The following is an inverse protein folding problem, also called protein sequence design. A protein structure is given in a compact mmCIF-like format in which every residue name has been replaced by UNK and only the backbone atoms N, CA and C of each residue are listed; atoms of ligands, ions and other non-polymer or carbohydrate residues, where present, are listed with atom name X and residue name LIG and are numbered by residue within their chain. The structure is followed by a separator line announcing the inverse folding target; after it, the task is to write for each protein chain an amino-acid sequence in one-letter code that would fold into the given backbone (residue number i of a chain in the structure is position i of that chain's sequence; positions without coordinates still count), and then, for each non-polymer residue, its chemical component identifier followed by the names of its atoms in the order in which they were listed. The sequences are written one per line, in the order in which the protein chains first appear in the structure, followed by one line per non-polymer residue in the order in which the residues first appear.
data_IF_714082034571
#
_entry.id   IF_714082034571
#
_cell.length_a   1.000
_cell.length_b   1.000
_cell.length_c   1.000
_cell.angle_alpha   90.00
_cell.angle_beta   90.00
_cell.angle_gamma   90.00
#
_symmetry.space_group_name_H-M   'P 1'
#
loop_
_entity.id
_entity.type
_entity.pdbx_description
1 polymer ?
#
# COMPACT_ATOMS: atom_id res chain seq x y z
N UNK A 1 -14.71 -10.31 4.80
CA UNK A 1 -14.66 -9.21 5.29
C UNK A 1 -14.07 -8.22 4.15
N UNK A 2 -13.18 -8.12 3.43
CA UNK A 2 -13.10 -7.36 2.26
C UNK A 2 -13.63 -7.66 1.36
N UNK A 3 -14.83 -8.68 1.06
CA UNK A 3 -15.77 -8.22 0.32
C UNK A 3 -17.09 -6.86 0.47
N UNK A 4 -17.00 -6.74 1.79
CA UNK A 4 -17.21 -5.34 1.70
C UNK A 4 -17.16 -3.98 1.20
N UNK A 5 -15.89 -4.02 0.54
CA UNK A 5 -14.46 -3.34 -0.12
C UNK A 5 -15.03 -3.83 -1.75
N UNK A 6 -15.74 -4.67 -1.96
CA UNK A 6 -16.26 -5.33 -3.72
C UNK A 6 -17.05 -3.56 -4.73
N UNK A 7 -15.98 -3.60 -5.72
CA UNK A 7 -16.73 -2.53 -6.39
C UNK A 7 -16.53 -2.23 -7.67
N UNK A 8 -15.55 -3.29 -8.62
CA UNK A 8 -15.33 -3.30 -10.01
C UNK A 8 -14.37 -2.50 -10.29
N UNK A 9 -13.97 -1.12 -9.89
CA UNK A 9 -13.00 0.03 -9.86
C UNK A 9 -11.54 -0.91 -9.53
N UNK A 10 -11.31 -1.36 -8.04
CA UNK A 10 -10.14 -1.84 -7.65
C UNK A 10 -10.12 -2.84 -6.91
N UNK A 11 -9.51 -3.76 -6.79
CA UNK A 11 -9.48 -4.53 -5.92
C UNK A 11 -9.50 -4.73 -4.44
N UNK A 12 -10.14 -4.88 -3.72
CA UNK A 12 -10.28 -5.15 -2.25
C UNK A 12 -9.12 -4.91 -1.31
N UNK A 13 -8.09 -6.07 -1.54
CA UNK A 13 -6.80 -5.60 -0.93
C UNK A 13 -6.37 -4.48 -1.30
N UNK A 14 -6.14 -3.35 -2.89
CA UNK A 14 -5.87 -2.48 -2.93
C UNK A 14 -6.46 -1.38 -1.69
N UNK A 15 -7.74 -1.24 -1.45
CA UNK A 15 -8.64 -0.63 -1.00
C UNK A 15 -8.19 -0.55 0.65
N UNK A 16 -8.32 -2.18 1.13
CA UNK A 16 -7.37 -2.39 2.49
C UNK A 16 -6.39 -1.35 2.40
N UNK A 17 -5.31 -1.43 1.69
CA UNK A 17 -4.26 -0.56 2.01
C UNK A 17 -4.03 0.48 2.09
N UNK A 18 -5.28 1.14 1.37
CA UNK A 18 -5.60 2.48 1.62
C UNK A 18 -5.64 3.36 2.52
N UNK A 19 -6.98 2.65 3.23
CA UNK A 19 -7.23 2.41 4.31
C UNK A 19 -6.68 2.59 5.50
N UNK A 20 -5.23 2.16 5.65
CA UNK A 20 -4.25 1.40 6.35
C UNK A 20 -3.02 2.69 6.06
N UNK A 21 -3.08 4.01 5.14
CA UNK A 21 -2.26 4.38 4.88
C UNK A 21 -2.47 5.66 4.92
N UNK A 22 -3.42 5.99 4.35
CA UNK A 22 -4.28 7.73 4.50
C UNK A 22 -5.37 7.80 5.82
N UNK A 23 -5.09 9.16 6.02
CA UNK A 23 -5.68 9.68 6.87
C UNK A 23 -7.14 9.73 6.53
N UNK A 24 -8.20 9.88 7.36
CA UNK A 24 -9.67 9.85 6.85
C UNK A 24 -10.26 10.75 5.96
N UNK A 25 -9.64 11.90 5.50
CA UNK A 25 -9.98 13.14 5.01
C UNK A 25 -9.93 12.79 3.30
N UNK A 26 -7.87 12.62 3.72
CA UNK A 26 -7.33 12.05 2.02
C UNK A 26 -7.71 10.50 1.45
N UNK A 27 -7.81 9.67 2.42
CA UNK A 27 -8.62 8.64 1.75
C UNK A 27 -10.31 9.32 1.51
N UNK A 28 -11.23 9.72 2.16
CA UNK A 28 -12.41 10.51 1.28
C UNK A 28 -12.39 11.05 0.12
N UNK A 29 -11.22 11.43 0.13
CA UNK A 29 -10.80 12.93 -1.03
C UNK A 29 -10.49 11.69 -2.08
N UNK A 30 -9.67 11.10 -2.20
CA UNK A 30 -9.60 10.08 -3.21
C UNK A 30 -10.86 9.08 -3.71
N UNK A 31 -11.20 8.27 -2.69
CA UNK A 31 -12.81 7.22 -2.51
C UNK A 31 -13.69 8.39 -3.86
N UNK A 32 -13.91 9.83 -3.62
CA UNK A 32 -14.55 10.70 -4.46
C UNK A 32 -14.22 10.64 -6.17
N UNK A 33 -13.34 10.60 -6.49
CA UNK A 33 -12.42 11.16 -7.19
C UNK A 33 -12.75 9.69 -8.23
N UNK A 34 -12.87 8.51 -6.93
CA UNK A 34 -13.64 7.59 -8.22
C UNK A 34 -14.89 6.65 -7.79
N UNK A 35 -15.50 7.68 -7.63
CA UNK A 35 -16.78 7.41 -7.11
C UNK A 35 -17.46 6.34 -6.58
N UNK A 36 -16.55 6.38 -5.15
CA UNK A 36 -16.15 5.11 -4.05
C UNK A 36 -16.67 5.76 -2.82
N UNK A 37 -17.18 7.10 -2.74
CA UNK A 37 -17.52 7.81 -1.34
C UNK A 37 -18.21 7.13 -0.25
N UNK A 38 -19.32 6.30 -0.74
CA UNK A 38 -19.94 4.86 0.27
C UNK A 38 -18.73 4.23 1.17
N UNK A 39 -18.08 3.81 0.72
CA UNK A 39 -17.03 2.73 1.43
C UNK A 39 -16.09 3.74 2.49
N UNK A 40 -16.02 4.70 2.50
CA UNK A 40 -15.59 6.11 3.57
C UNK A 40 -16.29 5.62 4.87
N UNK A 41 -17.41 4.92 5.31
CA UNK A 41 -18.54 4.41 6.17
C UNK A 41 -17.31 3.46 6.82
N UNK A 42 -16.41 2.77 6.13
CA UNK A 42 -16.02 1.44 6.64
C UNK A 42 -14.38 2.09 7.13
N UNK A 43 -13.96 3.29 7.33
CA UNK A 43 -12.78 3.89 7.67
C UNK A 43 -12.18 3.02 8.73
N UNK A 44 -13.25 3.39 9.92
CA UNK A 44 -13.00 2.89 11.61
C UNK A 44 -12.35 1.44 11.51
N UNK A 45 -13.32 0.30 10.65
CA UNK A 45 -13.00 -1.02 10.62
C UNK A 45 -11.87 -1.55 9.85
N UNK A 46 -11.87 -0.64 8.84
CA UNK A 46 -10.56 -1.30 8.46
C UNK A 46 -9.12 -0.99 8.47
N UNK A 47 -9.06 0.56 9.04
CA UNK A 47 -8.09 0.91 9.44
C UNK A 47 -7.54 0.53 10.86
N UNK A 48 -8.54 0.03 11.53
CA UNK A 48 -8.06 -0.74 12.76
C UNK A 48 -8.04 -2.23 12.78
N UNK A 49 -8.35 -2.81 11.22
CA UNK A 49 -8.28 -4.10 11.68
C UNK A 49 -6.62 -4.50 10.96
N UNK A 50 -6.19 -5.71 11.36
CA UNK A 50 -4.76 -6.35 11.09
C UNK A 50 -5.65 -7.63 10.16
N UNK A 51 -5.21 -7.89 8.92
CA UNK A 51 -5.19 -8.73 8.17
C UNK A 51 -4.21 -9.99 7.56
N UNK A 52 -3.76 -10.95 8.08
CA UNK A 52 -2.82 -11.45 7.98
C UNK A 52 -2.63 -11.60 6.08
N UNK A 53 -1.11 -11.94 5.50
CA UNK A 53 -0.98 -12.27 4.19
C UNK A 53 -1.44 -13.23 3.38
N UNK A 54 -1.78 -13.88 4.57
CA UNK A 54 -2.64 -15.15 4.31
C UNK A 54 -3.79 -14.86 3.98
N UNK A 55 -4.78 -14.27 4.72
CA UNK A 55 -5.90 -13.89 4.70
C UNK A 55 -5.62 -13.39 3.01
N UNK A 56 -5.18 -12.30 3.24
CA UNK A 56 -5.59 -11.11 1.75
C UNK A 56 -5.06 -12.18 0.60
N UNK A 57 -4.23 -13.34 0.37
CA UNK A 57 -4.20 -14.11 -0.18
C UNK A 57 -5.62 -15.12 -0.82
N UNK A 58 -6.53 -15.14 -0.09
CA UNK A 58 -7.70 -15.61 -0.29
C UNK A 58 -8.78 -14.85 -1.19
N UNK A 59 -8.38 -13.52 -1.16
CA UNK A 59 -9.12 -12.39 -1.99
C UNK A 59 -8.52 -11.97 -3.37
N UNK A 60 -7.08 -12.59 -3.47
CA UNK A 60 -6.54 -12.34 -4.59
C UNK A 60 -7.27 -13.04 -5.93
N UNK A 61 -7.26 -12.69 -7.12
CA UNK A 61 -8.30 -12.83 -8.24
C UNK A 61 -6.98 -13.74 -9.25
N UNK A 62 -5.88 -13.88 -9.16
CA UNK A 62 -5.18 -14.10 -9.79
C UNK A 62 -4.38 -12.88 -11.04
N UNK A 63 -4.90 -11.87 -11.08
CA UNK A 63 -4.84 -10.55 -11.85
C UNK A 63 -2.75 -9.75 -10.87
N UNK A 64 -1.96 -10.55 -11.18
CA UNK A 64 -0.97 -9.86 -10.52
C UNK A 64 -0.65 -8.20 -10.96
N UNK A 65 -0.71 -8.32 -12.44
CA UNK A 65 -0.41 -6.64 -13.34
C UNK A 65 -1.16 -5.81 -12.65
N UNK A 66 -2.69 -6.15 -12.09
CA UNK A 66 -3.77 -5.27 -12.05
C UNK A 66 -3.52 -4.69 -10.47
N UNK A 67 -3.29 -6.27 -9.73
CA UNK A 67 -3.44 -5.93 -8.33
C UNK A 67 -1.95 -5.06 -7.83
N UNK A 68 -0.59 -5.35 -8.50
CA UNK A 68 0.94 -4.64 -8.31
C UNK A 68 0.45 -3.10 -8.73
N UNK A 69 -0.19 -3.08 -10.13
CA UNK A 69 -0.49 -1.70 -10.35
C UNK A 69 -1.33 -0.86 -9.20
N UNK A 70 -2.39 -1.13 -8.47
CA UNK A 70 -3.59 -1.02 -7.46
C UNK A 70 -2.52 -0.82 -6.28
N UNK A 71 -1.74 -1.47 -5.82
CA UNK A 71 -0.84 -1.75 -4.41
C UNK A 71 0.51 -0.74 -4.33
N UNK A 72 0.65 -0.06 -5.90
CA UNK A 72 1.65 0.98 -5.99
C UNK A 72 1.10 2.14 -5.55
N UNK A 73 -0.51 2.71 -5.24
CA UNK A 73 -0.91 3.77 -4.54
C UNK A 73 -0.93 4.04 -3.14
N UNK A 74 -0.61 2.74 -2.37
CA UNK A 74 -0.01 2.56 -1.07
C UNK A 74 1.09 3.49 -0.66
N UNK A 75 1.81 2.97 -1.72
CA UNK A 75 3.25 4.12 -1.32
C UNK A 75 3.32 5.36 -1.72
N UNK A 76 2.36 6.25 -2.68
CA UNK A 76 2.15 7.53 -2.92
C UNK A 76 2.30 8.60 -1.76
N UNK A 77 1.55 8.52 -0.49
CA UNK A 77 2.15 8.94 0.52
C UNK A 77 3.49 9.39 0.91
N UNK A 78 4.22 8.46 0.65
CA UNK A 78 5.79 8.52 1.19
C UNK A 78 6.92 8.77 -0.04
N UNK A 79 6.54 9.21 -1.11
CA UNK A 79 6.84 9.23 -2.52
C UNK A 79 6.69 10.95 -2.22
N UNK A 80 8.12 11.28 -2.50
CA UNK A 80 8.21 12.61 -3.26
C UNK A 80 7.76 13.32 -4.28
N UNK A 81 7.41 14.36 -4.03
CA UNK A 81 6.61 14.92 -5.62
C UNK A 81 6.86 14.63 -6.80
N UNK A 82 8.30 15.26 -6.72
CA UNK A 82 9.66 15.25 -8.28
C UNK A 82 9.92 13.86 -8.11
N UNK A 83 10.18 12.83 -7.58
CA UNK A 83 10.22 11.52 -7.70
C UNK A 83 9.31 10.69 -8.76
N UNK A 84 7.93 11.47 -8.61
CA UNK A 84 7.24 10.81 -9.63
C UNK A 84 7.14 11.23 -11.37
N UNK A 85 8.25 12.50 -11.23
CA UNK A 85 9.01 13.40 -12.89
C UNK A 85 10.28 12.62 -13.16
N UNK A 86 11.08 12.92 -11.79
CA UNK A 86 12.33 12.58 -12.46
C UNK A 86 12.82 10.72 -12.46
N UNK A 87 11.95 10.29 -11.30
CA UNK A 87 11.95 8.52 -10.87
C UNK A 87 13.33 8.14 -10.98
N UNK A 88 14.58 9.00 -10.27
CA UNK A 88 15.60 8.92 -9.86
C UNK A 88 15.74 8.15 -8.62
N UNK A 89 16.02 6.76 -9.04
CA UNK A 89 15.80 5.85 -7.67
C UNK A 89 16.99 6.28 -6.43
N UNK A 90 18.21 7.03 -7.17
CA UNK A 90 19.11 7.26 -6.09
C UNK A 90 18.81 8.27 -5.30
N UNK A 91 17.92 9.32 -6.14
CA UNK A 91 17.49 10.85 -5.16
C UNK A 91 16.21 10.52 -4.26
N UNK A 92 15.99 9.45 -4.62
CA UNK A 92 14.45 9.05 -3.71
C UNK A 92 14.95 7.86 -2.51
N UNK A 93 15.59 7.50 -2.85
CA UNK A 93 16.81 6.66 -1.67
C UNK A 93 17.43 8.11 -0.82
N UNK A 94 17.49 8.78 -1.06
CA UNK A 94 18.86 9.75 -0.12
C UNK A 94 17.21 10.57 0.40
N UNK A 95 15.88 11.07 -0.14
CA UNK A 95 14.99 11.96 0.10
C UNK A 95 14.03 10.82 1.74
N UNK A 96 13.93 9.14 0.66
CA UNK A 96 13.22 8.32 2.03
C UNK A 96 13.84 8.31 2.99
N UNK A 97 15.35 8.15 3.09
CA UNK A 97 16.22 8.12 4.27
C UNK A 97 16.68 9.14 5.01
N UNK A 98 16.16 10.52 4.59
CA UNK A 98 16.51 11.62 5.46
C UNK A 98 14.74 11.98 6.45
N UNK A 99 13.57 11.54 5.90
CA UNK A 99 12.45 11.43 6.43
C UNK A 99 11.99 10.35 7.33
N UNK A 100 12.33 9.12 6.77
CA UNK A 100 11.99 7.94 7.54
C UNK A 100 13.26 6.85 8.00
N UNK A 101 14.78 7.39 7.93
CA UNK A 101 15.71 6.48 7.89
C UNK A 101 15.56 5.34 7.08
N UNK A 102 17.26 4.39 7.62
CA UNK A 102 17.56 3.80 6.50
C UNK A 102 16.46 2.50 6.08
N UNK A 103 15.87 1.66 7.27
CA UNK A 103 15.09 0.77 7.49
C UNK A 103 14.36 0.74 6.63
N UNK A 104 12.95 1.55 7.10
CA UNK A 104 11.94 2.01 6.17
C UNK A 104 12.52 2.43 5.15
N UNK A 105 13.26 3.15 4.74
CA UNK A 105 13.67 3.39 3.08
C UNK A 105 14.07 2.25 2.35
N UNK A 106 14.63 1.47 3.00
CA UNK A 106 15.11 -0.06 2.52
C UNK A 106 13.61 -1.04 2.20
N UNK A 107 12.44 -0.93 2.74
CA UNK A 107 11.39 -1.32 3.48
C UNK A 107 10.77 -1.28 1.58
N UNK A 108 10.41 0.31 1.75
CA UNK A 108 9.33 0.65 0.55
C UNK A 108 10.18 0.67 -0.82
N UNK A 109 11.47 1.01 -0.89
CA UNK A 109 12.33 0.69 -2.28
C UNK A 109 12.44 -1.23 -2.36
N UNK A 110 11.96 -1.80 -1.29
CA UNK A 110 12.36 -3.76 -1.98
C UNK A 110 11.14 -3.74 -2.28
N UNK A 111 9.98 -2.88 -1.44
CA UNK A 111 8.14 -3.26 -2.39
C UNK A 111 7.99 -3.06 -3.73
N UNK A 112 8.43 -1.70 -3.99
CA UNK A 112 8.22 -0.90 -4.95
C UNK A 112 8.57 -1.76 -6.39
N UNK A 113 10.17 -2.40 -5.77
CA UNK A 113 11.08 -3.43 -6.76
C UNK A 113 9.96 -4.48 -7.15
N UNK A 114 10.03 -5.36 -5.77
CA UNK A 114 8.67 -6.36 -6.05
C UNK A 114 7.81 -6.04 -6.93
N UNK A 115 7.13 -4.91 -6.69
CA UNK A 115 5.74 -4.80 -7.19
C UNK A 115 6.01 -4.90 -8.73
N UNK A 116 7.49 -3.81 -8.91
CA UNK A 116 7.43 -4.20 -10.88
C UNK A 116 7.58 -5.16 -11.09
N UNK A 117 8.76 -6.18 -10.68
CA UNK A 117 9.00 -7.55 -10.32
C UNK A 117 7.75 -8.80 -10.92
N UNK A 118 6.45 -8.25 -9.79
CA UNK A 118 5.45 -9.37 -9.89
C UNK A 118 5.21 -9.38 -11.62
N UNK A 119 5.17 -8.27 -12.44
CA UNK A 119 4.90 -8.13 -13.94
C UNK A 119 5.50 -8.93 -14.98
N UNK A 120 6.97 -9.39 -14.25
CA UNK A 120 7.86 -10.47 -15.17
C UNK A 120 8.04 -11.88 -14.77
N UNK A 121 7.89 -12.51 -13.64
CA UNK A 121 8.88 -13.48 -13.39
C UNK A 121 7.91 -14.66 -14.07
N UNK A 122 7.78 -15.53 -14.94
CA UNK A 122 7.26 -16.96 -15.38
C UNK A 122 6.81 -17.86 -14.45
N UNK A 123 7.52 -17.81 -13.44
CA UNK A 123 7.03 -18.82 -12.14
C UNK A 123 5.96 -18.17 -11.55
N UNK A 124 5.07 -19.09 -11.25
CA UNK A 124 3.53 -18.71 -10.07
C UNK A 124 3.88 -19.14 -8.87
N UNK A 125 4.92 -19.90 -8.56
CA UNK A 125 5.37 -20.06 -7.14
C UNK A 125 5.83 -18.75 -6.84
N UNK A 126 6.93 -18.28 -7.32
CA UNK A 126 7.84 -17.50 -7.14
C UNK A 126 6.95 -15.82 -7.00
N UNK A 127 5.81 -15.93 -8.09
CA UNK A 127 4.97 -14.96 -7.86
C UNK A 127 4.56 -14.51 -6.66
N UNK A 128 3.58 -15.75 -6.07
CA UNK A 128 2.85 -15.70 -4.59
C UNK A 128 3.49 -15.44 -3.45
N UNK A 129 5.26 -15.87 -3.67
CA UNK A 129 5.96 -15.70 -2.71
C UNK A 129 6.36 -14.08 -2.75
N UNK A 130 6.76 -13.37 -3.99
CA UNK A 130 7.01 -12.27 -3.72
C UNK A 130 5.69 -11.38 -3.53
N UNK A 131 4.59 -11.64 -3.95
CA UNK A 131 2.93 -10.86 -3.41
C UNK A 131 2.95 -11.07 -2.05
N UNK A 132 3.01 -12.38 -1.05
CA UNK A 132 3.11 -12.38 -0.08
C UNK A 132 3.94 -11.18 0.95
N UNK A 133 5.44 -11.08 0.15
CA UNK A 133 6.24 -10.62 0.89
C UNK A 133 5.57 -9.17 0.55
N UNK A 134 5.78 -8.44 -0.48
CA UNK A 134 4.73 -7.08 -0.42
C UNK A 134 3.65 -6.77 0.36
N UNK A 135 3.00 -7.75 0.74
CA UNK A 135 2.11 -7.66 1.45
C UNK A 135 2.42 -7.55 3.10
N UNK A 136 3.46 -8.31 3.82
CA UNK A 136 3.97 -8.38 4.47
C UNK A 136 5.04 -7.00 5.29
N UNK A 137 5.37 -6.66 3.79
CA UNK A 137 5.99 -5.20 4.08
C UNK A 137 5.11 -4.21 4.25
N UNK A 138 4.31 -4.04 3.83
CA UNK A 138 3.22 -3.43 3.93
C UNK A 138 2.13 -3.03 4.51
N UNK A 139 2.19 -4.22 5.48
CA UNK A 139 1.02 -4.39 6.46
C UNK A 139 2.17 -3.61 7.91
N UNK A 140 3.30 -3.84 7.85
CA UNK A 140 4.78 -3.52 8.59
C UNK A 140 4.36 -1.96 8.65
N UNK A 141 5.03 -1.55 7.46
CA UNK A 141 4.64 -0.23 6.67
C UNK A 141 3.43 0.57 7.39
N UNK A 142 2.65 0.20 7.40
CA UNK A 142 1.24 0.78 7.98
C UNK A 142 1.05 0.44 9.75
N UNK A 143 1.43 -0.15 10.06
CA UNK A 143 1.81 -0.40 11.47
C UNK A 143 3.51 1.12 12.25
N UNK A 144 3.96 0.63 11.37
CA UNK A 144 4.81 2.00 11.57
C UNK A 144 4.47 3.27 11.34
N UNK A 145 3.27 3.25 10.12
CA UNK A 145 2.98 4.98 9.85
C UNK A 145 2.05 5.08 11.49
N UNK A 146 1.17 4.27 11.61
CA UNK A 146 0.03 4.35 12.88
C UNK A 146 1.09 4.81 13.94
N UNK A 147 2.32 4.72 14.61
CA UNK A 147 2.97 4.49 15.37
C UNK A 147 3.69 6.00 15.15
N UNK A 148 4.06 6.62 14.28
CA UNK A 148 4.79 7.84 14.07
C UNK A 148 3.46 8.75 14.06
N UNK A 149 2.28 8.69 13.38
CA UNK A 149 0.76 9.86 13.74
C UNK A 149 0.61 10.02 15.05
N UNK A 150 0.88 9.28 15.14
CA UNK A 150 -0.05 8.85 17.21
C UNK A 150 0.98 9.88 18.26
N UNK A 151 2.82 9.41 17.63
CA UNK A 151 3.53 10.20 18.26
C UNK A 151 3.34 11.83 17.73
N UNK A 152 2.84 11.83 17.37
CA UNK A 152 2.94 13.52 16.93
C UNK A 152 1.84 14.09 17.74
N UNK A 153 0.69 13.48 18.20
CA UNK A 153 -0.91 14.07 19.04
C UNK A 153 -0.20 14.04 20.37
N UNK A 154 0.86 14.07 21.00
CA UNK A 154 1.72 14.10 22.22
C UNK A 154 2.97 14.88 22.53
N UNK A 155 2.46 16.25 21.53
CA UNK A 155 3.54 17.17 21.73
C UNK A 155 2.83 18.54 21.78
#
# INVERSE_FOLDING_TARGET
MLEKLKNGKFSEIALYFLFKSYDKKSLNDFLKEYGLEKYAEFYDEFHNTDISEEELMKYFDGNYEKLSRELALFFAPFLPEDFVLSKDLEKLRQELNSVYGNEISEAIIKALEILSMLSYPEDLEEKEYLLKEVFKIMILLSKIMMLLKDGDEVK
#
